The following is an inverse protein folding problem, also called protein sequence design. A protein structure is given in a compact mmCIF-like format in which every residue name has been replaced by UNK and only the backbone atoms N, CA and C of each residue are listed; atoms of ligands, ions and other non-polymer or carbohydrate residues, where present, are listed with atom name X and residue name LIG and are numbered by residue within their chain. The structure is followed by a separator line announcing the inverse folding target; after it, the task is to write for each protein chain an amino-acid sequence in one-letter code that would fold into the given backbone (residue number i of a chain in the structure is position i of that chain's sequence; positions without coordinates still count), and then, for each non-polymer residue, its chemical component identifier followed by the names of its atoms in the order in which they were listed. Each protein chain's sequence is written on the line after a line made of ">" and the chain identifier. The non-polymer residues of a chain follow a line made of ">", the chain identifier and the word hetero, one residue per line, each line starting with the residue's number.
data_IF_237229371732
#
_entry.id   IF_237229371732
#
_cell.length_a   1.000
_cell.length_b   1.000
_cell.length_c   1.000
_cell.angle_alpha   90.00
_cell.angle_beta   90.00
_cell.angle_gamma   90.00
#
_symmetry.space_group_name_H-M   'P 1'
#
loop_
_entity.id
_entity.type
_entity.pdbx_description
1 polymer ?
#
# COMPACT_ATOMS: atom_id res chain seq x y z
N UNK A 1 10.64 7.70 11.76
CA UNK A 1 10.93 5.92 12.03
C UNK A 1 9.79 5.61 12.22
N UNK A 2 8.46 5.58 12.73
CA UNK A 2 7.33 5.59 12.31
C UNK A 2 6.51 5.62 11.23
N UNK A 3 6.71 6.55 10.44
CA UNK A 3 6.40 7.10 9.03
C UNK A 3 6.90 6.35 8.17
N UNK A 4 8.31 5.77 8.40
CA UNK A 4 8.84 5.13 7.49
C UNK A 4 8.66 3.71 7.37
N UNK A 5 8.01 3.26 8.76
CA UNK A 5 7.33 2.02 9.19
C UNK A 5 5.54 1.97 7.97
N UNK A 6 4.91 3.08 8.65
CA UNK A 6 3.63 3.02 7.73
C UNK A 6 3.50 3.33 6.41
N UNK A 7 4.98 3.41 5.83
CA UNK A 7 5.07 3.48 4.11
C UNK A 7 5.01 2.79 3.71
N UNK A 8 6.05 1.50 4.71
CA UNK A 8 6.55 0.22 4.20
C UNK A 8 5.41 -0.67 4.24
N UNK A 9 4.23 -0.28 4.96
CA UNK A 9 3.27 -1.02 5.50
C UNK A 9 2.05 -0.93 3.93
N UNK A 10 1.98 0.67 3.43
CA UNK A 10 1.57 1.26 2.36
C UNK A 10 1.71 0.34 0.95
N UNK A 11 3.12 0.47 1.26
CA UNK A 11 3.70 -0.16 -0.11
C UNK A 11 3.64 -1.79 -0.21
N UNK A 12 3.69 -2.34 0.52
CA UNK A 12 3.27 -3.89 0.60
C UNK A 12 2.05 -4.44 0.71
N UNK A 13 0.59 -3.16 0.36
CA UNK A 13 -0.44 -3.44 -0.07
C UNK A 13 -1.76 -3.03 1.67
N UNK A 14 -0.99 -2.60 2.27
CA UNK A 14 -1.78 -1.65 3.45
C UNK A 14 -2.35 -0.59 2.77
N UNK A 15 -3.10 -0.14 2.14
CA UNK A 15 -3.34 1.42 1.73
C UNK A 15 -3.89 2.34 2.75
N UNK A 16 -4.13 3.34 2.61
CA UNK A 16 -4.58 4.65 3.34
C UNK A 16 -4.11 4.43 5.18
N UNK A 17 -2.90 3.85 5.36
CA UNK A 17 -2.59 3.75 6.50
C UNK A 17 -2.35 5.47 7.31
N UNK A 18 -1.26 6.01 6.31
CA UNK A 18 -1.18 6.96 6.92
C UNK A 18 -2.49 8.23 7.26
N UNK A 19 -3.26 7.91 6.06
CA UNK A 19 -4.54 8.87 6.31
C UNK A 19 -5.75 8.59 7.35
N UNK A 20 -5.85 7.25 7.30
CA UNK A 20 -6.19 6.64 8.56
C UNK A 20 -5.71 6.79 10.15
N UNK A 21 -4.64 7.28 10.27
CA UNK A 21 -4.16 7.17 11.09
C UNK A 21 -3.92 9.01 11.71
N UNK A 22 -4.14 9.74 10.58
CA UNK A 22 -4.35 11.10 10.78
C UNK A 22 -6.13 11.35 11.53
N UNK A 23 -6.66 10.38 10.82
CA UNK A 23 -8.40 11.05 11.64
C UNK A 23 -8.76 10.15 12.73
N UNK A 24 -7.69 9.79 13.38
CA UNK A 24 -7.49 8.95 15.06
C UNK A 24 -6.89 10.41 16.13
N UNK A 25 -7.91 10.10 17.34
CA UNK A 25 -7.26 10.84 18.28
C UNK A 25 -5.62 10.93 18.71
N UNK A 26 -5.20 11.73 19.79
CA UNK A 26 -4.16 11.71 20.13
C UNK A 26 -3.55 10.31 20.85
N UNK A 27 -4.38 9.92 21.76
CA UNK A 27 -4.39 8.70 22.58
C UNK A 27 -4.36 7.32 21.77
N UNK A 28 -5.17 7.14 20.21
CA UNK A 28 -4.83 6.09 19.64
C UNK A 28 -3.92 5.99 18.96
N UNK A 29 -3.45 7.45 17.94
CA UNK A 29 -2.15 7.66 17.20
C UNK A 29 -0.79 6.98 18.80
N UNK A 30 -0.99 7.36 19.49
CA UNK A 30 0.14 7.16 20.55
C UNK A 30 0.15 5.51 20.73
N UNK A 31 -0.95 4.94 20.70
CA UNK A 31 -1.31 3.41 20.71
C UNK A 31 -0.69 3.03 19.79
N UNK A 32 -1.00 3.29 18.42
CA UNK A 32 -0.55 2.71 17.54
C UNK A 32 0.97 3.09 17.02
N UNK A 33 1.58 4.48 17.38
CA UNK A 33 2.68 4.38 17.41
C UNK A 33 3.83 3.20 18.59
N UNK A 34 3.45 2.76 19.80
CA UNK A 34 3.97 1.69 20.12
C UNK A 34 3.97 0.82 19.80
N UNK A 35 2.62 0.19 19.38
CA UNK A 35 2.50 -0.84 18.63
C UNK A 35 3.66 -1.19 17.17
N UNK A 36 3.69 0.17 16.75
CA UNK A 36 5.07 0.21 15.82
C UNK A 36 6.35 0.05 15.82
N UNK A 37 6.76 0.25 17.40
CA UNK A 37 8.10 0.04 17.99
C UNK A 37 8.07 -1.24 18.52
N UNK A 38 6.96 -1.85 18.77
CA UNK A 38 7.38 -3.05 19.00
C UNK A 38 7.45 -4.15 17.58
N UNK A 39 6.82 -4.22 16.81
CA UNK A 39 6.78 -4.18 15.29
C UNK A 39 8.56 -4.01 14.82
N UNK A 40 8.82 -3.13 15.14
CA UNK A 40 10.10 -2.48 14.37
C UNK A 40 11.35 -3.79 14.87
N UNK A 41 11.16 -3.34 16.63
CA UNK A 41 11.84 -4.90 17.21
C UNK A 41 11.84 -6.15 16.44
N UNK A 42 10.52 -6.19 16.07
CA UNK A 42 10.66 -7.68 15.37
C UNK A 42 11.27 -7.92 13.74
N UNK A 43 11.51 -6.77 13.36
CA UNK A 43 12.08 -6.66 12.15
C UNK A 43 13.89 -6.21 12.13
N UNK A 44 14.41 -5.73 13.13
CA UNK A 44 15.38 -5.75 12.92
C UNK A 44 16.86 -6.71 13.39
N UNK A 45 17.85 -6.80 12.46
CA UNK A 45 18.72 -7.72 12.39
C UNK A 45 19.62 -7.32 13.86
N UNK A 46 19.27 -7.92 14.85
CA UNK A 46 20.25 -7.92 16.16
C UNK A 46 20.59 -9.24 16.18
N UNK A 47 21.21 -9.82 16.47
CA UNK A 47 22.17 -11.05 16.42
C UNK A 47 22.20 -11.96 17.65
N UNK A 48 21.29 -11.48 18.63
CA UNK A 48 20.90 -12.33 20.15
C UNK A 48 19.57 -12.60 20.43
N UNK A 49 18.71 -12.96 19.41
CA UNK A 49 17.43 -13.30 19.98
C UNK A 49 17.54 -14.52 20.25
N UNK A 50 17.82 -15.07 21.22
CA UNK A 50 17.26 -16.45 21.88
C UNK A 50 15.79 -16.53 21.84
N UNK A 51 15.60 -17.15 20.47
CA UNK A 51 14.56 -17.84 20.83
C UNK A 51 13.46 -18.74 21.55
N UNK A 52 13.06 -18.22 22.32
CA UNK A 52 12.06 -19.28 23.78
C UNK A 52 10.60 -19.28 22.64
N UNK A 53 10.34 -20.57 22.12
CA UNK A 53 9.28 -20.12 21.74
C UNK A 53 7.51 -20.60 23.02
N UNK A 54 7.71 -19.04 23.00
CA UNK A 54 6.67 -18.84 24.19
C UNK A 54 5.24 -18.92 23.04
N UNK A 55 4.21 -19.59 23.40
CA UNK A 55 3.45 -20.01 22.43
C UNK A 55 2.22 -18.70 22.41
N UNK A 56 2.87 -17.33 22.62
CA UNK A 56 1.58 -16.95 23.59
C UNK A 56 1.28 -15.26 22.25
N UNK A 57 2.18 -15.15 21.16
CA UNK A 57 2.41 -14.08 20.42
C UNK A 57 2.05 -14.02 19.07
N UNK A 58 0.79 -14.91 19.03
CA UNK A 58 -0.04 -14.78 17.81
C UNK A 58 -1.48 -13.04 17.60
N UNK A 59 -1.10 -11.94 18.14
CA UNK A 59 -1.94 -11.00 18.85
C UNK A 59 -1.68 -10.41 17.30
N UNK A 60 -3.18 -10.27 16.89
CA UNK A 60 -2.83 -9.62 15.50
C UNK A 60 -2.59 -7.96 16.25
N UNK A 61 -1.78 -6.87 15.08
CA UNK A 61 -1.37 -6.30 15.46
C UNK A 61 -2.25 -5.03 14.61
N UNK A 62 -2.36 -3.51 14.86
CA UNK A 62 -3.19 -2.49 14.09
C UNK A 62 -4.45 -2.98 14.32
N UNK A 63 -4.61 -3.58 15.08
CA UNK A 63 -6.40 -4.23 15.14
C UNK A 63 -7.35 -2.82 15.11
N UNK A 64 -8.07 -3.06 14.28
CA UNK A 64 -9.04 -1.52 13.82
C UNK A 64 -8.44 -1.15 12.95
N UNK A 65 -6.93 -1.02 12.61
CA UNK A 65 -6.60 0.09 11.63
C UNK A 65 -6.18 -0.55 10.36
N UNK A 66 -5.90 -2.06 10.30
CA UNK A 66 -6.08 -2.68 9.15
C UNK A 66 -7.50 -3.64 8.54
N UNK A 67 -7.80 -3.92 7.33
CA UNK A 67 -8.58 -4.11 6.94
C UNK A 67 -8.99 -5.88 7.45
N UNK A 68 -7.35 -6.31 7.02
CA UNK A 68 -6.85 -7.71 7.38
C UNK A 68 -5.94 -7.51 8.29
N UNK A 69 -6.03 -8.57 9.48
CA UNK A 69 -4.86 -8.18 11.08
C UNK A 69 -3.82 -9.19 10.40
N UNK A 70 -2.67 -8.14 10.60
CA UNK A 70 -0.80 -8.92 10.95
C UNK A 70 -1.02 -9.24 11.43
N UNK A 71 -0.17 -10.85 12.23
CA UNK A 71 0.39 -11.04 13.12
C UNK A 71 1.92 -11.01 13.06
N UNK A 72 2.36 -10.93 14.15
CA UNK A 72 3.65 -10.13 14.99
C UNK A 72 4.64 -10.68 14.21
N UNK A 73 4.01 -12.65 13.91
CA UNK A 73 5.03 -13.44 13.22
C UNK A 73 5.16 -13.53 11.62
N UNK A 74 4.58 -12.40 10.99
CA UNK A 74 4.55 -11.91 9.69
C UNK A 74 5.72 -10.82 9.62
N UNK A 75 5.93 -10.05 10.69
CA UNK A 75 7.47 -9.56 10.20
C UNK A 75 8.50 -10.09 11.40
N UNK A 76 9.08 -11.40 11.92
CA UNK A 76 9.82 -12.00 12.34
C UNK A 76 10.43 -12.57 11.23
N UNK A 77 9.26 -13.58 10.16
CA UNK A 77 9.62 -14.53 9.00
C UNK A 77 9.80 -13.31 8.12
N UNK A 78 9.23 -12.45 7.68
CA UNK A 78 9.88 -11.25 6.55
C UNK A 78 10.23 -10.49 6.78
N UNK A 79 11.38 -10.59 7.84
CA UNK A 79 12.50 -9.54 9.07
C UNK A 79 13.26 -9.11 8.09
N UNK A 80 14.11 -9.54 7.08
CA UNK A 80 15.20 -9.55 6.14
C UNK A 80 14.47 -8.36 5.31
N UNK A 81 13.63 -8.97 4.41
CA UNK A 81 12.79 -8.29 3.69
C UNK A 81 12.02 -6.44 4.22
N UNK A 82 11.56 -6.80 5.39
CA UNK A 82 11.02 -5.64 5.66
C UNK A 82 11.91 -4.59 6.15
N UNK A 83 12.86 -5.04 6.77
CA UNK A 83 14.13 -4.61 7.13
C UNK A 83 14.98 -3.61 5.74
N UNK A 84 15.35 -4.46 5.06
CA UNK A 84 16.35 -3.72 4.12
C UNK A 84 14.98 -2.47 3.45
N UNK A 85 13.55 -2.60 3.09
CA UNK A 85 12.78 -1.92 2.48
C UNK A 85 12.68 -1.05 3.44
N UNK A 86 12.27 -1.39 5.04
CA UNK A 86 12.48 0.05 5.89
C UNK A 86 13.51 1.02 5.74
N UNK A 87 14.91 0.11 6.08
CA UNK A 87 16.16 1.51 5.84
C UNK A 87 15.80 1.83 4.40
N UNK A 88 15.88 1.51 3.31
CA UNK A 88 15.72 2.29 1.93
C UNK A 88 14.55 3.35 2.08
N UNK A 89 13.40 3.27 2.57
CA UNK A 89 12.28 4.19 2.99
C UNK A 89 13.13 5.20 3.82
N UNK A 90 13.53 4.75 4.99
CA UNK A 90 14.52 5.95 5.50
C UNK A 90 15.52 6.66 5.28
N UNK A 91 16.03 6.26 4.55
CA UNK A 91 17.34 6.86 3.96
C UNK A 91 16.53 7.96 2.12
N UNK A 92 15.24 6.96 2.05
CA UNK A 92 15.14 7.71 0.64
C UNK A 92 14.05 8.88 0.83
N UNK A 93 13.31 8.74 1.90
CA UNK A 93 12.31 9.40 1.88
C UNK A 93 12.46 10.04 3.40
N UNK A 94 12.55 9.51 4.24
CA UNK A 94 12.52 10.34 6.01
C UNK A 94 13.63 11.11 6.11
N UNK A 95 14.78 10.57 5.60
CA UNK A 95 16.15 11.25 6.21
C UNK A 95 15.89 12.77 4.89
N UNK A 96 15.31 12.78 3.81
CA UNK A 96 15.08 14.00 2.87
C UNK A 96 13.79 14.58 3.28
N UNK A 97 12.67 14.34 4.00
CA UNK A 97 12.08 15.35 4.50
C UNK A 97 12.18 15.44 5.92
N UNK A 98 12.50 14.66 7.03
CA UNK A 98 13.10 15.16 8.68
C UNK A 98 14.48 15.10 9.21
N UNK A 99 15.40 15.09 8.29
CA UNK A 99 16.56 14.99 8.33
C UNK A 99 17.03 16.27 8.51
N UNK A 100 18.01 16.59 9.75
CA UNK A 100 18.33 17.79 9.98
C UNK A 100 19.31 18.55 8.94
N UNK A 101 19.48 17.49 7.67
CA UNK A 101 20.31 18.62 6.91
C UNK A 101 19.35 18.72 5.45
N UNK A 102 18.09 18.71 5.93
CA UNK A 102 17.21 18.96 4.59
C UNK A 102 16.76 19.97 4.43
N UNK A 103 17.28 21.11 4.62
CA UNK A 103 16.91 22.19 4.48
C UNK A 103 17.76 22.63 2.68
N UNK A 104 17.11 22.19 1.85
CA UNK A 104 18.13 22.79 0.79
C UNK A 104 17.40 24.40 0.55
N UNK A 105 18.61 25.39 0.86
CA UNK A 105 18.55 26.49 1.05
C UNK A 105 18.31 26.23 -0.47
N UNK A 106 16.78 26.32 -0.77
CA UNK A 106 16.83 27.45 -2.28
C UNK A 106 17.34 28.34 -2.30
N UNK A 107 19.19 28.42 -3.03
CA UNK A 107 19.75 29.59 -3.56
C UNK A 107 19.20 30.55 -4.68
N UNK A 108 18.57 31.36 -4.03
CA UNK A 108 17.65 32.84 -4.87
C UNK A 108 18.98 33.27 -5.94
N UNK A 109 19.03 32.56 -6.92
CA UNK A 109 19.88 32.74 -7.86
C UNK A 109 19.27 31.87 -9.06
N UNK A 110 18.27 32.20 -9.41
CA UNK A 110 17.16 32.02 -10.35
C UNK A 110 16.24 33.61 -10.76
N UNK A 111 16.40 34.50 -10.60
CA UNK A 111 16.07 35.60 -11.29
C UNK A 111 14.59 35.49 -11.94
N UNK A 112 13.65 35.71 -11.52
CA UNK A 112 12.40 35.77 -11.49
C UNK A 112 11.65 37.19 -10.51
N UNK A 113 12.26 38.56 -11.65
CA UNK A 113 11.85 39.68 -11.27
C UNK A 113 10.48 39.79 -11.13
N UNK A 114 9.87 40.25 -10.39
CA UNK A 114 8.52 40.56 -9.65
C UNK A 114 8.18 41.37 -10.64
N UNK A 115 7.45 41.61 -11.89
CA UNK A 115 7.03 42.69 -13.36
C UNK A 115 6.20 43.74 -12.06
N UNK A 116 5.97 44.25 -11.27
CA UNK A 116 4.81 44.82 -10.65
C UNK A 116 5.10 46.18 -11.33
N UNK A 117 3.95 46.33 -12.42
CA UNK A 117 4.29 47.62 -13.16
C UNK A 117 3.24 48.40 -12.24
N UNK A 118 3.68 49.84 -11.72
CA UNK A 118 3.44 51.12 -11.86
C UNK A 118 2.82 51.39 -12.71
N UNK A 119 1.43 51.46 -12.40
CA UNK A 119 0.79 52.98 -13.52
C UNK A 119 0.09 53.70 -12.21
N UNK A 120 0.54 54.71 -12.18
CA UNK A 120 -0.19 55.57 -11.24
C UNK A 120 0.15 57.16 -12.28
N UNK A 121 -1.55 57.89 -12.32
CA UNK A 121 -1.98 58.99 -12.67
C UNK A 121 -2.82 59.17 -13.92
N UNK A 122 -4.22 59.22 -13.03
CA UNK A 122 -4.74 60.26 -12.30
C UNK A 122 -5.21 61.49 -13.07
N UNK A 123 -6.57 61.43 -13.99
CA UNK A 123 -7.41 62.30 -13.93
C UNK A 123 -8.88 62.30 -13.96
N UNK A 124 -9.37 61.89 -12.91
CA UNK A 124 -10.80 63.43 -12.42
C UNK A 124 -11.97 62.90 -13.86
N UNK A 125 -13.27 63.04 -12.99
CA UNK A 125 -14.29 64.05 -12.44
C UNK A 125 -15.06 63.22 -12.39
N UNK A 126 -15.81 63.25 -11.08
CA UNK A 126 -16.86 63.01 -10.54
C UNK A 126 -17.91 64.21 -11.10
N UNK A 127 -19.40 63.31 -11.15
CA UNK A 127 -20.38 64.36 -10.83
C UNK A 127 -21.24 63.62 -10.90
N UNK A 128 -22.54 63.56 -10.17
CA UNK A 128 -24.09 63.76 -9.23
C UNK A 128 -25.02 63.46 -10.26
N UNK A 129 -25.93 62.72 -10.06
CA UNK A 129 -27.22 63.47 -9.51
C UNK A 129 -28.51 62.64 -10.62
N UNK A 130 -29.56 62.02 -9.73
CA UNK A 130 -30.72 61.84 -10.49
C UNK A 130 -31.84 62.26 -11.17
N UNK A 131 -32.70 61.06 -11.46
CA UNK A 131 -34.10 61.08 -12.56
C UNK A 131 -34.36 59.86 -12.76
N UNK A 132 -36.04 60.15 -12.12
CA UNK A 132 -36.68 59.37 -12.63
C UNK A 132 -37.28 59.28 -13.51
N UNK A 133 -37.70 57.50 -14.24
CA UNK A 133 -39.02 57.01 -13.98
C UNK A 133 -39.46 55.79 -15.04
N UNK A 134 -40.33 55.06 -15.05
CA UNK A 134 -41.02 53.67 -14.78
C UNK A 134 -41.04 53.30 -16.31
N UNK A 135 -40.78 51.60 -16.08
CA UNK A 135 -41.52 50.68 -16.87
C UNK A 135 -40.98 49.69 -17.64
N UNK A 136 -40.61 48.67 -17.72
CA UNK A 136 -41.23 47.42 -17.06
C UNK A 136 -40.71 46.09 -17.14
N UNK A 137 -41.65 44.79 -16.14
CA UNK A 137 -41.38 43.31 -16.03
C UNK A 137 -40.38 43.21 -16.29
N UNK A 138 -40.38 41.88 -15.46
CA UNK A 138 -39.67 40.67 -14.92
C UNK A 138 -39.06 40.04 -13.82
N UNK A 139 -39.60 39.98 -12.53
CA UNK A 139 -39.42 38.92 -11.59
C UNK A 139 -37.97 39.00 -11.12
N UNK A 140 -38.35 39.46 -9.85
CA UNK A 140 -36.91 38.72 -8.74
C UNK A 140 -37.57 38.07 -7.92
N UNK A 141 -37.30 36.85 -7.26
CA UNK A 141 -36.74 36.95 -5.78
C UNK A 141 -35.72 35.55 -5.51
N UNK A 142 -34.74 36.17 -4.59
CA UNK A 142 -33.39 35.53 -4.59
C UNK A 142 -33.79 34.13 -3.84
N UNK A 143 -33.05 33.19 -4.20
CA UNK A 143 -32.54 31.65 -3.95
C UNK A 143 -31.12 31.73 -4.84
N UNK A 144 -29.89 31.92 -4.33
CA UNK A 144 -28.99 31.37 -4.36
C UNK A 144 -28.44 29.99 -3.98
N UNK A 145 -28.64 28.87 -4.80
CA UNK A 145 -27.75 27.89 -4.07
C UNK A 145 -27.07 27.68 -4.90
N UNK A 146 -26.02 27.23 -4.17
CA UNK A 146 -24.30 26.77 -4.67
C UNK A 146 -24.47 26.16 -5.77
N UNK A 147 -24.06 26.66 -6.72
CA UNK A 147 -23.85 26.69 -7.91
C UNK A 147 -22.73 25.40 -8.01
N UNK A 148 -23.11 23.93 -8.14
CA UNK A 148 -22.34 22.52 -8.17
C UNK A 148 -20.79 23.33 -9.53
N UNK A 149 -19.83 23.05 -8.84
CA UNK A 149 -18.74 23.22 -9.89
C UNK A 149 -18.75 21.76 -10.49
N UNK A 150 -19.28 21.94 -11.94
CA UNK A 150 -19.82 21.12 -12.70
C UNK A 150 -17.80 20.90 -12.96
N UNK A 151 -17.18 19.80 -12.40
CA UNK A 151 -15.88 19.21 -12.76
C UNK A 151 -16.17 18.76 -14.38
N UNK A 152 -15.95 19.51 -15.16
CA UNK A 152 -16.18 18.84 -16.42
C UNK A 152 -14.97 17.97 -16.54
N UNK A 153 -15.56 16.85 -16.43
CA UNK A 153 -14.49 15.78 -16.76
C UNK A 153 -14.47 15.40 -18.50
N UNK A 154 -12.80 16.52 -18.51
CA UNK A 154 -12.20 16.44 -19.70
C UNK A 154 -12.10 14.62 -20.29
N UNK A 155 -12.82 13.24 -20.17
CA UNK A 155 -12.84 12.48 -20.62
C UNK A 155 -13.09 12.06 -22.04
N UNK A 156 -12.07 11.53 -22.56
CA UNK A 156 -12.10 11.12 -24.01
C UNK A 156 -13.47 10.25 -23.96
N UNK A 157 -15.01 10.24 -24.94
CA UNK A 157 -15.95 9.39 -25.01
C UNK A 157 -15.62 8.20 -25.80
N UNK A 158 -14.33 8.40 -26.44
CA UNK A 158 -13.70 6.49 -26.83
C UNK A 158 -13.05 6.13 -25.95
N UNK A 159 -12.78 7.01 -24.70
CA UNK A 159 -11.96 5.82 -23.54
C UNK A 159 -12.72 4.78 -23.47
N UNK A 160 -11.79 3.71 -23.58
CA UNK A 160 -12.26 1.87 -22.91
C UNK A 160 -12.70 2.45 -21.55
N UNK A 161 -14.42 1.73 -21.42
CA UNK A 161 -14.69 1.57 -19.83
C UNK A 161 -13.61 1.45 -18.75
N UNK A 162 -12.81 2.52 -17.53
CA UNK A 162 -12.54 1.59 -17.14
C UNK A 162 -13.35 0.42 -16.18
N UNK A 163 -12.56 -0.55 -16.81
CA UNK A 163 -12.86 -1.47 -15.70
C UNK A 163 -12.30 -1.81 -14.88
N UNK A 164 -12.21 -1.84 -13.39
CA UNK A 164 -11.23 -2.52 -12.78
C UNK A 164 -10.79 -4.00 -12.74
N UNK A 165 -9.67 -3.50 -13.64
CA UNK A 165 -9.18 -4.74 -14.34
C UNK A 165 -9.35 -6.05 -13.10
N UNK A 166 -10.49 -6.93 -13.35
CA UNK A 166 -11.36 -7.89 -12.53
C UNK A 166 -9.82 -8.39 -12.07
N UNK A 167 -9.09 -8.52 -11.08
CA UNK A 167 -8.13 -9.42 -10.78
C UNK A 167 -8.03 -11.05 -10.89
N UNK A 168 -7.64 -11.40 -12.13
CA UNK A 168 -7.83 -12.77 -12.68
C UNK A 168 -6.83 -13.60 -11.61
N UNK A 169 -7.04 -14.94 -10.94
CA UNK A 169 -6.48 -15.25 -10.14
C UNK A 169 -5.48 -15.24 -10.12
N UNK A 170 -4.98 -15.56 -11.72
CA UNK A 170 -3.00 -15.51 -12.56
C UNK A 170 -2.37 -14.26 -11.64
N UNK A 171 -3.08 -13.06 -11.11
CA UNK A 171 -2.30 -12.36 -10.50
C UNK A 171 -1.66 -12.49 -9.34
N UNK A 172 -2.79 -13.31 -8.22
CA UNK A 172 -2.90 -13.52 -7.19
C UNK A 172 -2.28 -14.91 -6.95
N UNK A 173 -1.72 -15.45 -8.03
CA UNK A 173 -0.98 -17.00 -8.32
C UNK A 173 0.43 -16.87 -8.26
N UNK A 174 0.71 -17.98 -7.18
CA UNK A 174 2.30 -18.43 -7.62
C UNK A 174 1.85 -19.96 -7.83
N UNK A 175 3.32 -20.07 -8.89
CA UNK A 175 3.65 -21.61 -8.98
C UNK A 175 4.16 -22.52 -8.39
N UNK A 176 4.06 -23.57 -7.77
CA UNK A 176 5.05 -24.51 -6.92
C UNK A 176 5.17 -25.60 -7.05
N UNK A 177 6.79 -25.72 -7.63
CA UNK A 177 7.22 -27.11 -7.68
C UNK A 177 7.91 -27.51 -6.43
N UNK A 178 7.52 -29.15 -6.79
CA UNK A 178 8.22 -30.07 -5.56
C UNK A 178 9.20 -30.75 -5.83
N UNK A 179 9.89 -31.31 -4.75
CA UNK A 179 11.29 -32.26 -4.73
C UNK A 179 10.66 -33.37 -5.63
N UNK A 180 11.62 -34.00 -6.23
CA UNK A 180 10.72 -35.46 -6.66
C UNK A 180 10.63 -36.56 -5.82
N UNK A 181 9.76 -36.87 -5.50
CA UNK A 181 9.58 -37.82 -4.69
C UNK A 181 9.18 -37.72 -3.16
N UNK A 182 8.73 -36.34 -3.18
CA UNK A 182 8.90 -35.35 -2.11
C UNK A 182 7.36 -34.14 -2.33
N UNK A 183 6.54 -34.89 -2.90
CA UNK A 183 5.54 -34.20 -3.07
C UNK A 183 4.39 -33.48 -1.85
N UNK A 184 4.05 -31.84 -1.93
CA UNK A 184 3.42 -31.34 -0.63
C UNK A 184 1.51 -31.92 -1.12
N UNK A 185 1.31 -32.05 -0.41
CA UNK A 185 -0.34 -32.32 -0.16
C UNK A 185 -1.16 -30.39 -0.09
N UNK A 186 -1.95 -30.49 -0.77
CA UNK A 186 -2.86 -29.36 -1.11
C UNK A 186 -2.98 -28.84 0.42
N UNK A 187 -3.45 -29.32 1.50
CA UNK A 187 -3.38 -29.29 3.16
C UNK A 187 -1.94 -29.17 3.54
N UNK A 188 -0.85 -29.44 3.64
CA UNK A 188 0.53 -29.25 3.43
C UNK A 188 0.74 -28.03 3.33
N UNK A 189 0.49 -27.38 1.81
CA UNK A 189 0.92 -26.64 1.41
C UNK A 189 -0.24 -24.92 1.66
N UNK A 190 -1.10 -25.51 2.01
CA UNK A 190 -2.44 -24.40 2.24
C UNK A 190 -2.01 -24.12 3.59
N UNK A 191 -1.74 -25.29 5.03
CA UNK A 191 -1.14 -24.83 6.30
C UNK A 191 0.11 -24.11 6.46
N UNK A 192 1.30 -24.64 5.06
CA UNK A 192 1.99 -23.82 5.38
C UNK A 192 2.07 -22.03 5.20
N UNK A 193 1.38 -22.06 3.67
CA UNK A 193 1.18 -20.31 3.38
C UNK A 193 0.54 -19.94 4.79
N UNK A 194 -0.99 -20.51 5.51
CA UNK A 194 -1.38 -19.66 6.58
C UNK A 194 -0.79 -19.88 8.22
N UNK A 195 -0.10 -20.86 7.95
CA UNK A 195 0.58 -20.43 9.00
C UNK A 195 1.70 -19.26 9.51
N UNK A 196 2.32 -19.18 8.39
CA UNK A 196 3.28 -18.55 7.85
C UNK A 196 3.29 -16.78 7.85
N UNK A 197 1.98 -16.45 6.85
CA UNK A 197 1.23 -15.14 6.57
C UNK A 197 0.13 -15.11 7.06
N UNK A 198 -0.31 -15.99 7.67
CA UNK A 198 -2.07 -15.63 8.39
C UNK A 198 -3.00 -16.04 7.21
N UNK A 199 -4.43 -15.51 7.50
CA UNK A 199 -5.30 -16.26 6.16
C UNK A 199 -5.11 -15.50 5.11
N UNK A 200 -4.61 -15.88 4.07
CA UNK A 200 -3.93 -15.01 3.13
C UNK A 200 -4.42 -15.83 1.76
N UNK A 201 -4.57 -17.21 1.91
CA UNK A 201 -4.66 -18.31 1.00
C UNK A 201 -6.07 -18.99 0.23
N UNK A 202 -6.51 -18.42 -0.62
CA UNK A 202 -8.28 -18.44 -0.93
C UNK A 202 -8.00 -19.72 -1.38
N UNK A 203 -7.37 -20.15 -2.39
CA UNK A 203 -7.25 -21.88 -2.57
C UNK A 203 -5.82 -22.26 -2.72
N UNK A 204 -5.77 -23.60 -2.76
CA UNK A 204 -4.49 -24.59 -3.81
C UNK A 204 -5.24 -25.70 -4.27
N UNK A 205 -4.33 -25.77 -5.22
CA UNK A 205 -4.21 -26.54 -6.22
C UNK A 205 -3.19 -27.13 -7.12
N UNK A 206 -3.21 -28.53 -6.67
CA UNK A 206 -1.62 -29.32 -7.00
C UNK A 206 -2.54 -30.12 -7.83
N UNK A 207 -1.45 -30.44 -9.01
CA UNK A 207 -1.46 -31.33 -9.80
C UNK A 207 -1.77 -32.74 -9.66
N UNK A 208 -3.11 -33.54 -10.58
CA UNK A 208 -2.84 -34.52 -10.51
C UNK A 208 -1.61 -35.38 -11.53
N UNK A 209 -1.19 -35.93 -11.18
CA UNK A 209 0.08 -36.57 -11.90
C UNK A 209 -0.93 -37.90 -12.95
N UNK A 210 -0.92 -37.95 -14.19
CA UNK A 210 -1.57 -39.48 -14.71
C UNK A 210 -0.47 -40.66 -14.08
N UNK A 211 -1.12 -41.86 -13.75
CA UNK A 211 -0.64 -42.88 -13.95
C UNK A 211 0.07 -43.00 -11.53
N UNK A 212 -0.74 -42.42 -11.02
CA UNK A 212 -0.66 -42.06 -9.77
C UNK A 212 0.87 -41.69 -8.87
N UNK A 213 1.21 -41.35 -10.05
CA UNK A 213 3.11 -40.76 -9.54
C UNK A 213 2.82 -39.47 -8.53
N UNK A 214 3.88 -39.32 -7.61
CA UNK A 214 3.31 -38.13 -6.68
C UNK A 214 3.73 -36.91 -7.68
N UNK A 215 2.83 -35.51 -6.95
CA UNK A 215 2.62 -34.36 -7.89
C UNK A 215 3.85 -33.57 -8.01
N UNK A 216 4.41 -33.03 -8.91
CA UNK A 216 5.62 -32.03 -9.15
C UNK A 216 5.20 -31.11 -8.98
N UNK A 217 3.98 -30.47 -9.84
CA UNK A 217 3.81 -28.62 -9.39
C UNK A 217 2.51 -28.40 -9.06
N UNK A 218 2.21 -27.48 -8.31
CA UNK A 218 0.83 -26.72 -8.06
C UNK A 218 1.15 -25.60 -7.95
N UNK A 219 0.24 -24.80 -7.49
CA UNK A 219 -0.31 -23.54 -7.35
C UNK A 219 -1.03 -22.75 -6.36
N UNK A 220 -0.75 -21.97 -5.54
CA UNK A 220 -1.17 -21.51 -4.52
C UNK A 220 -2.38 -19.90 -5.15
N UNK A 221 -3.60 -20.04 -4.56
CA UNK A 221 -4.24 -18.91 -5.10
C UNK A 221 -4.48 -17.95 -3.98
N UNK A 222 -3.83 -16.38 -4.10
CA UNK A 222 -3.68 -15.88 -3.30
C UNK A 222 -4.87 -14.90 -2.71
N UNK A 223 -5.91 -14.49 -1.66
CA UNK A 223 -6.84 -13.31 -1.23
C UNK A 223 -6.32 -12.35 -2.22
N UNK A 224 -5.04 -11.54 -1.71
CA UNK A 224 -4.77 -10.65 -2.04
C UNK A 224 -3.35 -10.41 -2.98
N UNK A 225 -2.84 -9.33 -4.18
CA UNK A 225 -1.71 -9.75 -4.66
C UNK A 225 -0.78 -9.21 -4.14
N UNK A 226 -0.21 -8.38 -3.34
CA UNK A 226 0.32 -7.98 -2.75
C UNK A 226 1.50 -8.72 -1.81
N UNK A 227 1.31 -9.71 -0.94
CA UNK A 227 1.52 -11.03 -0.22
C UNK A 227 2.37 -11.45 -1.29
N UNK A 228 2.65 -11.74 -2.56
CA UNK A 228 3.37 -12.60 -3.56
C UNK A 228 4.63 -11.26 -3.62
N UNK A 229 4.76 -10.75 -3.36
CA UNK A 229 6.19 -9.48 -3.48
C UNK A 229 6.24 -10.21 -1.88
N UNK A 230 5.91 -9.97 -0.85
CA UNK A 230 6.38 -10.40 0.58
C UNK A 230 6.50 -11.23 0.74
N UNK A 231 6.32 -13.08 0.43
CA UNK A 231 6.77 -14.37 0.47
C UNK A 231 7.79 -14.26 -0.65
N UNK A 232 7.88 -13.65 -1.95
CA UNK A 232 9.21 -13.96 -2.64
C UNK A 232 10.11 -12.76 -2.46
N UNK A 233 9.95 -11.83 -1.15
CA UNK A 233 11.15 -10.86 -0.94
C UNK A 233 11.66 -10.25 -2.31
N UNK A 234 10.74 -9.61 -2.71
CA UNK A 234 10.96 -9.02 -3.77
C UNK A 234 11.52 -9.46 -4.85
N UNK A 235 11.93 -11.08 -4.83
CA UNK A 235 12.51 -12.03 -5.79
C UNK A 235 11.51 -12.49 -7.01
N UNK A 236 11.83 -13.05 -8.33
CA UNK A 236 11.30 -13.66 -9.15
C UNK A 236 10.77 -15.35 -8.41
N UNK A 237 11.76 -15.79 -7.53
CA UNK A 237 11.21 -16.95 -7.04
C UNK A 237 12.28 -17.23 -5.58
N UNK A 238 11.04 -17.62 -5.04
CA UNK A 238 11.92 -18.25 -3.26
C UNK A 238 11.82 -19.94 -2.79
N UNK A 239 12.84 -20.59 -2.58
CA UNK A 239 12.50 -21.52 -1.84
C UNK A 239 12.35 -21.95 -0.59
N UNK A 240 11.98 -22.76 0.16
CA UNK A 240 11.31 -23.07 1.24
C UNK A 240 11.23 -24.73 1.57
N UNK A 241 11.19 -24.34 2.65
CA UNK A 241 11.21 -26.37 3.43
C UNK A 241 9.93 -26.76 4.19
N UNK A 242 9.26 -27.61 3.95
CA UNK A 242 7.89 -27.32 4.78
C UNK A 242 7.78 -28.87 4.96
N UNK A 243 7.73 -29.32 6.07
CA UNK A 243 7.56 -30.86 6.82
C UNK A 243 8.97 -31.70 6.44
N UNK A 244 10.20 -30.73 5.51
CA UNK A 244 11.26 -31.28 5.80
C UNK A 244 11.28 -31.77 3.80
N UNK A 245 10.63 -31.12 3.23
CA UNK A 245 10.86 -31.13 1.67
C UNK A 245 10.81 -29.60 1.42
N UNK A 246 11.64 -30.04 0.41
CA UNK A 246 11.75 -28.37 -0.66
C UNK A 246 10.23 -28.02 -1.33
N UNK A 247 10.43 -26.91 -1.22
CA UNK A 247 9.14 -25.75 -2.11
C UNK A 247 9.26 -25.11 -2.81
N UNK A 248 9.77 -25.19 -4.39
CA UNK A 248 10.18 -23.56 -4.75
C UNK A 248 9.28 -22.95 -5.20
N UNK A 249 9.01 -21.70 -5.83
CA UNK A 249 7.55 -20.72 -5.68
C UNK A 249 8.24 -19.47 -6.41
N UNK A 250 7.09 -19.15 -7.43
CA UNK A 250 7.29 -17.89 -8.21
C UNK A 250 6.21 -17.29 -8.67
N UNK A 251 6.10 -16.00 -9.13
CA UNK A 251 4.81 -15.49 -9.54
C UNK A 251 4.49 -16.81 -10.95
N UNK A 252 3.36 -16.93 -11.03
CA UNK A 252 2.28 -17.35 -11.67
C UNK A 252 2.26 -16.84 -13.11
N UNK A 253 2.88 -17.50 -14.38
CA UNK A 253 3.02 -16.92 -15.74
C UNK A 253 1.82 -17.61 -16.35
N UNK A 254 0.73 -17.07 -16.84
CA UNK A 254 -0.02 -17.74 -17.65
C UNK A 254 -0.19 -18.37 -18.78
N UNK A 255 0.04 -19.31 -19.47
CA UNK A 255 0.47 -19.81 -20.87
C UNK A 255 -0.26 -18.81 -21.50
N UNK A 256 -0.39 -18.34 -22.46
CA UNK A 256 -0.87 -17.55 -23.95
C UNK A 256 -1.45 -18.82 -24.70
N UNK A 257 -2.46 -19.53 -24.95
CA UNK A 257 -3.00 -20.58 -25.72
C UNK A 257 -3.13 -19.39 -27.39
#
# INVERSE_FOLDING_TARGET
>A
MAMAFWLLLEEIGYHDLTRKIHSFDNATIEAVFNETISCLECIQPDGNREVQPTEVTDSPVFVGLLDEPINRRFFRYNSEFMFRRFTHIMETVCDKIFGQNAAIEVDDQMNVRPAIKPFGEGSSRCSNLAGRTRAGHGRNWTVMTPSSVSFGATLNPNASEFVPRQMNADSRTMFLTFSKGYSLTRDEVFSFFTSNWGDVVEDVVVEQAAGGDPPLYGRVIFKEHSIINIILNGQSKAKFMVGRKHLWARIYVPRRG
#
